data_IF_141333270621
#
_entry.id   IF_141333270621
#
_cell.length_a   1.000
_cell.length_b   1.000
_cell.length_c   1.000
_cell.angle_alpha   90.00
_cell.angle_beta   90.00
_cell.angle_gamma   90.00
#
_symmetry.space_group_name_H-M   'P 1'
#
loop_
_entity.id
_entity.type
_entity.pdbx_description
1 polymer ?
#
# COMPACT_ATOMS: atom_id res chain seq x y z
N UNK A 1 -45.50 -18.35 9.27
CA UNK A 1 -44.50 -17.41 9.28
C UNK A 1 -43.50 -18.40 9.20
N UNK A 2 -42.64 -17.78 8.07
CA UNK A 2 -41.32 -18.42 8.13
C UNK A 2 -40.55 -17.74 8.60
N UNK A 3 -39.89 -18.03 10.05
CA UNK A 3 -38.99 -16.91 10.51
C UNK A 3 -37.99 -16.53 9.63
N UNK A 4 -36.98 -15.81 9.24
CA UNK A 4 -35.61 -15.51 8.73
C UNK A 4 -34.78 -16.21 9.53
N UNK A 5 -34.10 -16.53 9.11
CA UNK A 5 -32.43 -17.09 9.84
C UNK A 5 -31.99 -16.32 9.71
N UNK A 6 -31.76 -15.12 10.69
CA UNK A 6 -30.43 -14.44 10.48
C UNK A 6 -28.88 -14.57 10.25
N UNK A 7 -27.67 -14.33 9.58
CA UNK A 7 -26.52 -15.06 10.07
C UNK A 7 -26.21 -14.54 11.86
N UNK A 8 -26.48 -13.49 12.36
CA UNK A 8 -26.28 -13.33 13.67
C UNK A 8 -26.99 -14.37 14.94
N UNK A 9 -27.57 -15.22 14.62
CA UNK A 9 -28.20 -16.45 15.19
C UNK A 9 -27.29 -17.31 15.09
N UNK A 10 -26.33 -17.42 14.05
CA UNK A 10 -25.60 -18.90 14.19
C UNK A 10 -24.18 -18.89 15.64
N UNK A 11 -24.10 -20.03 15.98
CA UNK A 11 -23.05 -20.13 16.83
C UNK A 11 -21.94 -19.37 16.97
N UNK A 12 -20.99 -18.47 17.16
CA UNK A 12 -19.68 -17.67 17.27
C UNK A 12 -18.37 -18.85 16.63
N UNK A 13 -18.43 -20.06 16.95
CA UNK A 13 -17.81 -21.14 16.87
C UNK A 13 -18.07 -21.38 14.96
N UNK A 14 -19.13 -21.68 14.74
CA UNK A 14 -19.60 -21.67 13.55
C UNK A 14 -18.97 -20.45 12.58
N UNK A 15 -19.05 -19.14 12.95
CA UNK A 15 -19.17 -18.13 12.58
C UNK A 15 -17.26 -17.58 12.52
N UNK A 16 -16.70 -18.06 13.50
CA UNK A 16 -15.17 -18.28 14.05
C UNK A 16 -14.62 -18.85 12.38
N UNK A 17 -15.05 -20.23 12.31
CA UNK A 17 -14.41 -21.24 11.56
C UNK A 17 -14.64 -21.28 9.87
N UNK A 18 -15.89 -20.19 9.52
CA UNK A 18 -16.25 -19.89 8.25
C UNK A 18 -15.51 -18.51 8.14
N UNK A 19 -15.22 -17.68 8.97
CA UNK A 19 -14.24 -16.53 9.00
C UNK A 19 -12.71 -16.80 8.58
N UNK A 20 -12.05 -18.23 9.08
CA UNK A 20 -10.80 -18.47 8.89
C UNK A 20 -10.47 -18.97 7.46
N UNK A 21 -11.59 -19.36 6.73
CA UNK A 21 -11.58 -19.65 5.26
C UNK A 21 -11.58 -18.27 4.42
N UNK A 22 -11.61 -16.89 5.18
CA UNK A 22 -12.16 -15.36 4.17
C UNK A 22 -10.36 -14.86 4.49
N UNK A 23 -10.00 -14.10 3.45
CA UNK A 23 -9.10 -13.12 3.22
C UNK A 23 -9.07 -12.11 4.64
N UNK A 24 -8.27 -11.61 4.54
CA UNK A 24 -7.98 -10.41 6.04
C UNK A 24 -9.18 -9.58 5.89
N UNK A 25 -9.38 -8.44 4.72
CA UNK A 25 -10.32 -7.94 4.29
C UNK A 25 -11.84 -8.29 4.43
N UNK A 26 -12.23 -9.21 3.89
CA UNK A 26 -13.21 -10.41 3.51
C UNK A 26 -13.68 -10.34 5.32
N UNK A 27 -12.70 -11.06 6.06
CA UNK A 27 -13.05 -11.31 7.51
C UNK A 27 -13.12 -10.08 8.11
N UNK A 28 -12.87 -8.79 7.83
CA UNK A 28 -12.82 -7.73 8.79
C UNK A 28 -14.34 -7.04 8.30
N UNK A 29 -14.49 -7.38 7.25
CA UNK A 29 -15.91 -7.02 6.33
C UNK A 29 -17.69 -7.90 7.34
N UNK A 30 -16.56 -8.69 7.28
CA UNK A 30 -17.76 -10.06 7.62
C UNK A 30 -18.40 -9.63 9.05
N UNK A 31 -16.95 -9.76 10.23
CA UNK A 31 -17.29 -9.06 11.55
C UNK A 31 -17.76 -7.81 11.84
N UNK A 32 -17.80 -6.98 10.36
CA UNK A 32 -18.50 -4.98 10.73
C UNK A 32 -19.88 -5.38 10.74
N UNK A 33 -20.06 -6.67 9.62
CA UNK A 33 -21.58 -6.37 9.08
C UNK A 33 -22.24 -7.53 10.20
N UNK A 34 -22.02 -8.04 11.02
CA UNK A 34 -22.26 -9.10 11.74
C UNK A 34 -22.66 -8.09 13.22
N UNK A 35 -21.93 -6.72 13.36
CA UNK A 35 -22.49 -5.45 14.60
C UNK A 35 -22.51 -6.27 15.81
N UNK A 36 -21.38 -7.47 16.00
CA UNK A 36 -21.60 -8.21 17.45
C UNK A 36 -20.66 -7.94 18.50
N UNK A 37 -21.04 -7.96 19.43
CA UNK A 37 -19.65 -8.17 20.68
C UNK A 37 -18.97 -9.53 20.82
N UNK A 38 -18.96 -10.13 20.26
CA UNK A 38 -18.12 -11.34 19.40
C UNK A 38 -17.20 -11.01 18.39
N UNK A 39 -17.13 -9.57 18.00
CA UNK A 39 -16.05 -9.53 17.06
C UNK A 39 -14.63 -9.44 16.91
N UNK A 40 -14.49 -10.01 18.26
CA UNK A 40 -13.25 -10.04 18.74
C UNK A 40 -12.94 -11.87 18.16
N UNK A 41 -14.02 -12.30 18.54
CA UNK A 41 -13.80 -14.19 18.21
C UNK A 41 -13.65 -14.11 16.40
N UNK A 42 -14.46 -13.33 15.96
CA UNK A 42 -14.16 -13.53 14.00
C UNK A 42 -13.00 -12.58 13.35
N UNK A 43 -12.38 -11.53 14.19
CA UNK A 43 -11.27 -10.83 14.01
C UNK A 43 -9.98 -12.09 14.18
N UNK A 44 -9.93 -12.63 15.09
CA UNK A 44 -9.17 -13.30 15.60
C UNK A 44 -7.59 -12.83 15.93
N UNK A 45 -6.76 -13.57 15.89
CA UNK A 45 -5.39 -12.51 16.98
C UNK A 45 -4.11 -12.34 15.55
N UNK A 46 -4.38 -12.29 14.73
CA UNK A 46 -3.28 -12.28 13.79
C UNK A 46 -3.73 -11.40 12.64
N UNK A 47 -2.97 -10.42 12.99
CA UNK A 47 -3.59 -9.05 12.20
C UNK A 47 -1.96 -8.33 11.78
N UNK A 48 -1.69 -8.18 10.49
CA UNK A 48 -0.57 -7.67 10.19
C UNK A 48 -0.22 -6.99 8.76
N UNK A 49 -1.53 -7.46 7.74
CA UNK A 49 -1.54 -6.68 6.88
C UNK A 49 -3.02 -6.92 6.43
N UNK A 50 -3.53 -6.11 6.22
CA UNK A 50 -4.79 -5.42 5.29
C UNK A 50 -4.78 -4.97 4.38
N UNK A 51 -4.77 -5.72 2.96
CA UNK A 51 -4.81 -5.40 1.70
C UNK A 51 -6.28 -5.66 1.19
N UNK A 52 -6.86 -4.66 0.41
CA UNK A 52 -7.91 -4.83 -0.32
C UNK A 52 -7.80 -4.93 -1.30
N UNK A 53 -6.67 -5.08 -2.17
CA UNK A 53 -6.61 -5.62 -3.40
C UNK A 53 -7.20 -7.21 -3.21
N UNK A 54 -6.96 -8.16 -2.30
CA UNK A 54 -7.63 -9.22 -1.90
C UNK A 54 -9.39 -9.20 -1.82
N UNK A 55 -9.93 -8.27 -2.35
CA UNK A 55 -11.08 -8.35 -2.49
C UNK A 55 -11.60 -8.23 -4.13
N UNK A 56 -12.82 -9.41 -3.81
CA UNK A 56 -13.30 -8.65 -5.44
C UNK A 56 -13.16 -7.61 -5.78
N UNK A 57 -12.86 -6.70 -7.48
CA UNK A 57 -13.19 -5.62 -7.75
C UNK A 57 -14.27 -4.94 -6.99
N UNK A 58 -15.06 -5.35 -7.77
CA UNK A 58 -16.46 -4.54 -7.40
C UNK A 58 -17.07 -3.89 -6.13
N UNK A 59 -16.97 -5.25 -5.67
CA UNK A 59 -16.53 -5.12 -3.64
C UNK A 59 -16.19 -4.26 -3.22
N UNK A 60 -14.61 -4.09 -3.55
CA UNK A 60 -13.73 -2.63 -3.35
C UNK A 60 -13.93 -1.29 -4.01
N UNK A 61 -14.42 -1.53 -5.51
CA UNK A 61 -14.58 0.29 -5.50
C UNK A 61 -15.86 0.68 -5.03
N UNK A 62 -16.76 -0.21 -4.08
CA UNK A 62 -17.97 0.30 -3.75
C UNK A 62 -17.51 0.33 -2.41
N UNK A 63 -16.44 0.37 -1.74
CA UNK A 63 -16.22 0.91 -0.39
C UNK A 63 -16.05 2.18 -0.22
N UNK A 64 -16.42 2.80 1.10
CA UNK A 64 -16.51 4.16 1.32
C UNK A 64 -15.75 4.04 2.72
N UNK A 65 -15.54 5.70 2.83
CA UNK A 65 -14.67 5.96 4.47
C UNK A 65 -15.65 5.80 5.38
N UNK A 66 -16.82 5.31 5.33
CA UNK A 66 -17.41 4.57 6.14
C UNK A 66 -16.96 3.36 6.43
N UNK A 67 -16.42 2.64 5.49
CA UNK A 67 -16.80 0.90 5.88
C UNK A 67 -15.35 1.03 6.18
N UNK A 68 -14.47 1.72 5.42
CA UNK A 68 -12.48 1.45 5.77
C UNK A 68 -12.75 1.62 7.21
N UNK A 69 -13.09 3.20 7.89
CA UNK A 69 -13.45 3.45 9.00
C UNK A 69 -13.83 2.04 10.19
N UNK A 70 -14.93 1.79 9.77
CA UNK A 70 -15.20 1.13 10.58
C UNK A 70 -14.36 -0.62 10.36
N UNK A 71 -14.05 -0.92 9.43
CA UNK A 71 -12.95 -1.79 9.38
C UNK A 71 -11.85 -1.58 10.06
N UNK A 72 -11.12 -0.30 10.15
CA UNK A 72 -10.14 -0.12 10.57
C UNK A 72 -10.02 0.07 12.20
N UNK A 73 -11.26 0.59 12.74
CA UNK A 73 -11.62 0.18 14.32
C UNK A 73 -11.51 -1.17 14.83
N UNK A 74 -12.29 -2.01 14.00
CA UNK A 74 -12.64 -3.59 14.18
C UNK A 74 -11.75 -4.32 14.80
N UNK A 75 -10.87 -4.07 13.49
CA UNK A 75 -9.15 -4.52 14.05
C UNK A 75 -8.44 -4.01 14.58
N UNK A 76 -8.62 -3.29 15.07
CA UNK A 76 -7.85 -1.87 15.92
C UNK A 76 -6.21 -2.01 15.39
N UNK A 77 -6.90 -1.08 14.17
CA UNK A 77 -5.64 -1.00 13.11
C UNK A 77 -4.24 -0.40 13.31
N UNK A 78 -4.63 0.60 14.67
CA UNK A 78 -3.62 1.87 15.03
C UNK A 78 -2.13 0.93 15.66
N UNK A 79 -2.86 -0.46 15.97
CA UNK A 79 -1.92 -1.11 17.22
C UNK A 79 -1.41 -2.41 16.28
N UNK A 80 -2.36 -2.87 15.51
CA UNK A 80 -2.22 -4.27 15.15
C UNK A 80 -2.16 -4.52 13.48
N UNK A 81 -1.94 -3.20 12.40
CA UNK A 81 -1.80 -2.75 10.90
C UNK A 81 -0.46 -2.78 11.14
N UNK A 82 0.75 -3.53 10.10
CA UNK A 82 1.84 -3.11 9.74
C UNK A 82 1.79 -2.70 8.30
N UNK A 83 0.98 -3.48 7.48
CA UNK A 83 0.87 -3.00 6.15
C UNK A 83 -0.60 -2.56 5.73
N UNK A 84 -0.72 -1.57 5.17
CA UNK A 84 -2.36 -1.25 4.38
C UNK A 84 -2.02 -1.22 3.21
N UNK A 85 -2.53 -1.62 2.35
CA UNK A 85 -3.04 -0.88 0.87
C UNK A 85 -4.28 -1.10 0.48
N UNK A 86 -4.50 0.16 -0.11
CA UNK A 86 -5.81 0.22 -0.62
C UNK A 86 -6.38 -0.13 -2.40
N UNK A 87 -5.80 -0.92 -2.56
CA UNK A 87 -5.69 -1.25 -4.08
C UNK A 87 -7.67 -1.44 -4.50
N UNK A 88 -7.71 -1.05 -5.44
CA UNK A 88 -8.98 -0.86 -6.20
C UNK A 88 -10.39 -0.06 -5.36
N UNK A 89 -10.28 0.11 -4.33
CA UNK A 89 -10.49 1.08 -3.67
C UNK A 89 -10.45 2.71 -3.78
N UNK A 90 -11.31 2.85 -4.94
CA UNK A 90 -11.08 4.35 -5.75
C UNK A 90 -12.06 5.25 -5.35
N UNK A 91 -12.63 5.03 -4.68
CA UNK A 91 -14.25 5.38 -3.97
C UNK A 91 -14.17 6.53 -2.85
N UNK A 92 -12.66 5.57 -2.13
CA UNK A 92 -12.07 6.46 -0.57
C UNK A 92 -11.64 7.77 -0.79
N UNK A 93 -12.36 8.81 0.36
CA UNK A 93 -11.26 10.18 -0.13
C UNK A 93 -10.08 10.10 1.12
N UNK A 94 -9.95 9.40 1.55
CA UNK A 94 -8.88 9.43 2.66
C UNK A 94 -9.94 9.64 4.12
N UNK A 95 -10.51 9.96 4.05
CA UNK A 95 -11.65 10.62 5.76
C UNK A 95 -11.12 8.88 6.38
N UNK A 96 -11.75 7.97 5.54
CA UNK A 96 -11.94 6.56 6.95
C UNK A 96 -10.42 6.09 7.05
N UNK A 97 -9.53 6.87 6.98
CA UNK A 97 -7.70 6.38 7.27
C UNK A 97 -7.60 6.97 8.84
N UNK A 98 -8.76 7.68 9.20
CA UNK A 98 -8.78 8.86 10.27
C UNK A 98 -8.31 7.87 11.47
N UNK A 99 -8.44 6.27 11.62
CA UNK A 99 -7.83 5.41 12.67
C UNK A 99 -6.84 4.86 12.66
N UNK A 100 -6.03 5.43 11.77
CA UNK A 100 -4.45 5.10 11.58
C UNK A 100 -3.97 6.21 12.65
N UNK A 101 -3.95 7.39 12.45
CA UNK A 101 -3.96 8.44 13.14
C UNK A 101 -2.43 8.08 14.10
N UNK A 102 -1.81 8.61 14.18
CA UNK A 102 -0.39 8.37 15.14
C UNK A 102 -0.42 6.64 15.34
N UNK A 103 0.32 5.72 14.27
CA UNK A 103 0.17 4.68 14.80
C UNK A 103 1.59 4.10 14.75
N UNK A 104 2.17 3.80 15.68
CA UNK A 104 3.59 3.68 15.99
C UNK A 104 4.17 2.22 15.03
N UNK A 105 3.13 1.56 14.60
CA UNK A 105 3.73 -0.32 14.28
C UNK A 105 3.80 0.09 12.82
N UNK A 106 2.40 0.66 12.27
CA UNK A 106 2.60 1.23 10.74
C UNK A 106 3.84 0.86 10.06
N UNK A 107 4.09 -0.28 9.17
CA UNK A 107 5.54 -0.34 8.42
C UNK A 107 5.39 0.23 6.74
N UNK A 108 4.10 0.10 6.63
CA UNK A 108 3.89 0.26 5.12
C UNK A 108 2.39 0.36 4.54
N UNK A 109 2.54 1.80 3.71
CA UNK A 109 1.13 1.98 4.05
C UNK A 109 0.76 2.41 2.08
N UNK A 110 0.25 2.18 1.39
CA UNK A 110 0.05 1.69 0.02
C UNK A 110 -1.14 2.38 -0.87
N UNK A 111 -1.18 3.74 -1.35
CA UNK A 111 -2.22 4.11 -1.44
C UNK A 111 -2.18 4.46 -2.96
N UNK A 112 -1.74 3.37 -3.61
CA UNK A 112 -2.16 3.72 -5.27
C UNK A 112 -3.19 3.26 -5.98
N UNK A 113 -4.34 2.83 -5.18
CA UNK A 113 -5.35 2.35 -5.82
C UNK A 113 -5.17 1.55 -6.44
N UNK A 114 -4.34 0.94 -7.13
CA UNK A 114 -4.20 0.11 -7.95
C UNK A 114 -3.56 -1.35 -7.92
N UNK A 115 -4.20 -2.41 -8.32
CA UNK A 115 -3.96 -3.97 -8.22
C UNK A 115 -2.21 -4.34 -8.58
N UNK A 116 -1.90 -5.61 -8.20
CA UNK A 116 -0.48 -5.70 -8.41
C UNK A 116 -0.60 -5.56 -10.16
N UNK A 117 0.15 -5.28 -11.05
CA UNK A 117 0.58 -5.58 -12.35
C UNK A 117 -0.45 -4.77 -12.87
N UNK A 118 -1.36 -3.94 -12.46
CA UNK A 118 -2.44 -2.91 -13.02
C UNK A 118 -1.31 -1.82 -13.46
N UNK A 119 -1.77 -0.70 -14.63
CA UNK A 119 -1.17 0.16 -14.86
C UNK A 119 -1.73 1.33 -13.43
N UNK A 120 -0.97 2.08 -13.14
CA UNK A 120 -1.18 3.64 -12.29
C UNK A 120 -1.66 4.93 -12.64
N UNK A 121 -2.60 4.42 -14.06
CA UNK A 121 -3.58 5.33 -14.58
C UNK A 121 -4.65 4.64 -14.17
N UNK A 122 -5.48 5.73 -14.03
CA UNK A 122 -6.51 5.08 -13.49
C UNK A 122 -7.69 5.67 -14.39
N UNK A 123 -8.47 4.89 -15.13
CA UNK A 123 -9.33 5.71 -16.30
C UNK A 123 -10.58 6.50 -15.45
N UNK A 124 -10.59 6.64 -14.11
CA UNK A 124 -11.70 7.45 -12.94
C UNK A 124 -10.77 8.20 -12.24
N UNK A 125 -10.77 10.10 -12.46
CA UNK A 125 -9.95 10.17 -11.25
C UNK A 125 -10.05 9.40 -9.88
N UNK A 126 -9.14 9.19 -8.99
CA UNK A 126 -9.33 8.88 -7.99
C UNK A 126 -9.75 9.77 -6.52
N UNK A 127 -10.51 9.65 -5.71
CA UNK A 127 -11.46 10.34 -5.09
C UNK A 127 -10.25 11.03 -3.86
N UNK A 128 -9.22 10.43 -3.36
CA UNK A 128 -7.92 10.33 -2.38
C UNK A 128 -7.72 11.87 -2.30
N UNK A 129 -7.72 12.68 -1.12
CA UNK A 129 -7.88 14.05 -0.77
C UNK A 129 -6.17 13.98 -0.21
N UNK A 130 -5.23 15.10 -0.87
CA UNK A 130 -4.05 15.44 0.45
C UNK A 130 -4.78 15.84 1.53
N UNK A 131 -5.53 16.82 1.46
CA UNK A 131 -6.68 17.28 2.68
C UNK A 131 -6.78 16.31 4.05
N UNK A 132 -7.07 15.38 3.51
CA UNK A 132 -7.36 14.17 4.48
C UNK A 132 -6.34 13.28 5.02
N UNK A 133 -5.52 13.01 4.11
CA UNK A 133 -4.33 12.01 3.86
C UNK A 133 -3.35 12.54 4.76
N UNK A 134 -3.10 13.72 4.26
CA UNK A 134 -1.41 13.86 4.89
C UNK A 134 -1.47 14.64 6.36
N UNK A 135 -2.50 15.17 6.74
CA UNK A 135 -2.46 15.28 8.61
C UNK A 135 -2.64 13.60 9.05
N UNK A 136 -2.52 12.71 8.55
CA UNK A 136 -2.75 11.48 9.03
C UNK A 136 -1.58 11.17 8.99
N UNK A 137 -0.94 10.85 7.58
CA UNK A 137 0.57 10.73 7.65
C UNK A 137 1.54 11.16 8.42
N UNK A 138 1.23 12.71 8.82
CA UNK A 138 1.68 13.50 9.48
C UNK A 138 1.65 13.07 10.74
N UNK A 139 0.87 12.62 11.55
CA UNK A 139 0.92 12.38 13.00
C UNK A 139 1.74 10.64 13.05
N UNK A 140 1.58 10.20 12.03
CA UNK A 140 2.44 9.03 11.91
C UNK A 140 4.02 9.14 12.26
N UNK A 141 4.26 10.25 11.04
CA UNK A 141 6.20 10.15 11.11
C UNK A 141 6.53 11.48 12.66
N UNK A 142 5.66 12.34 12.85
CA UNK A 142 5.55 12.59 13.84
C UNK A 142 6.11 11.71 15.28
N UNK A 143 5.44 10.76 15.18
CA UNK A 143 5.53 10.13 16.53
C UNK A 143 6.88 9.92 16.47
N UNK A 144 7.74 9.75 17.50
CA UNK A 144 8.80 9.07 18.04
C UNK A 144 8.64 7.55 18.26
N UNK A 145 9.89 7.15 16.98
CA UNK A 145 9.78 5.31 17.18
C UNK A 145 8.95 5.08 16.16
N UNK A 146 7.82 5.54 15.50
CA UNK A 146 7.56 5.27 14.61
C UNK A 146 8.30 4.34 13.53
N UNK A 147 7.43 3.12 13.02
CA UNK A 147 7.49 1.70 12.07
C UNK A 147 7.91 2.18 11.02
N UNK A 148 7.28 3.30 10.03
CA UNK A 148 7.52 3.35 8.64
C UNK A 148 8.22 3.69 8.09
N UNK A 149 8.66 2.11 6.69
CA UNK A 149 9.25 2.34 5.78
C UNK A 149 9.28 2.48 4.75
N UNK A 150 7.65 2.26 4.01
CA UNK A 150 7.83 2.27 2.80
C UNK A 150 6.09 3.12 2.55
N UNK A 151 6.00 4.04 2.00
CA UNK A 151 5.01 5.05 1.13
C UNK A 151 4.93 4.90 0.00
N UNK A 152 3.31 4.05 -0.59
CA UNK A 152 3.11 5.01 -1.91
C UNK A 152 1.98 5.88 -1.77
N UNK A 153 2.44 7.24 -2.82
CA UNK A 153 1.41 7.86 -2.77
C UNK A 153 0.57 7.63 -4.40
N UNK A 154 -0.67 7.90 -4.46
CA UNK A 154 -1.20 7.75 -5.90
C UNK A 154 -0.85 8.64 -6.99
N UNK A 155 -1.02 7.83 -8.30
CA UNK A 155 0.20 8.82 -9.15
C UNK A 155 -0.59 9.57 -10.02
N UNK A 156 -2.06 10.24 -9.75
CA UNK A 156 -2.26 11.51 -9.48
C UNK A 156 -1.45 12.44 -8.71
N UNK A 157 -1.87 12.55 -7.60
CA UNK A 157 -0.49 13.27 -6.88
C UNK A 157 0.97 13.58 -6.93
N UNK A 158 1.28 12.76 -7.92
CA UNK A 158 2.72 13.05 -8.70
C UNK A 158 2.88 13.43 -9.73
N UNK A 159 1.74 13.56 -10.52
CA UNK A 159 1.40 14.20 -12.09
C UNK A 159 0.49 15.71 -12.16
N UNK A 160 -0.13 15.79 -11.12
CA UNK A 160 -1.26 16.83 -10.97
C UNK A 160 -0.33 18.07 -10.85
N UNK A 161 -0.64 19.53 -11.84
CA UNK A 161 0.02 20.68 -11.90
C UNK A 161 -1.00 21.55 -11.81
N UNK A 162 -1.12 22.46 -11.04
CA UNK A 162 0.35 22.80 -9.87
C UNK A 162 0.35 21.85 -8.92
N UNK A 163 1.37 21.44 -8.31
CA UNK A 163 1.45 20.69 -7.26
C UNK A 163 0.78 20.87 -6.18
N UNK A 164 -0.07 20.36 -5.21
CA UNK A 164 0.06 20.81 -4.07
C UNK A 164 1.22 21.04 -2.94
N UNK A 165 1.04 22.28 -2.86
CA UNK A 165 2.12 22.65 -1.12
C UNK A 165 2.04 22.22 -0.58
N UNK A 166 1.42 21.30 0.25
CA UNK A 166 1.12 20.45 1.21
C UNK A 166 1.83 19.52 1.19
N UNK A 167 1.35 18.91 0.20
CA UNK A 167 1.92 17.50 -0.41
C UNK A 167 4.23 17.78 -0.66
N UNK A 168 4.13 18.69 -1.18
CA UNK A 168 6.09 19.07 -1.39
C UNK A 168 6.08 19.08 0.45
N UNK A 169 5.80 19.79 1.01
CA UNK A 169 5.55 20.47 2.85
C UNK A 169 5.85 18.79 3.38
N UNK A 170 5.21 17.83 3.09
CA UNK A 170 5.19 16.24 3.33
C UNK A 170 6.06 15.39 3.60
N UNK A 171 6.60 15.31 1.71
CA UNK A 171 7.48 14.43 1.46
C UNK A 171 8.97 15.36 2.10
N UNK A 172 9.24 16.38 1.81
CA UNK A 172 10.33 17.58 2.87
C UNK A 172 10.77 17.04 4.34
N UNK A 173 9.13 16.82 4.82
CA UNK A 173 9.34 15.82 6.41
C UNK A 173 9.87 14.42 6.40
N UNK A 174 8.97 13.54 5.92
CA UNK A 174 9.21 12.23 5.81
C UNK A 174 10.36 11.95 5.00
N UNK A 175 11.54 12.96 4.35
CA UNK A 175 12.49 13.01 4.23
C UNK A 175 13.64 13.38 5.38
N UNK A 176 13.00 14.15 5.69
CA UNK A 176 13.55 14.60 7.24
C UNK A 176 13.75 13.82 8.37
N UNK A 177 12.63 12.86 8.37
CA UNK A 177 12.33 11.90 9.87
C UNK A 177 13.39 10.37 9.32
N UNK A 178 13.54 9.95 8.04
CA UNK A 178 14.46 9.25 7.45
C UNK A 178 15.86 9.47 7.55
N UNK A 179 16.26 10.70 7.58
CA UNK A 179 17.60 11.33 7.64
C UNK A 179 17.87 11.32 9.00
N UNK A 180 16.89 11.39 10.22
CA UNK A 180 17.09 11.13 11.61
C UNK A 180 16.91 10.32 12.33
N UNK A 181 16.29 9.68 11.41
CA UNK A 181 16.48 7.90 12.00
C UNK A 181 17.85 7.23 11.63
N UNK A 182 18.26 5.92 12.64
CA UNK A 182 19.72 5.73 13.00
C UNK A 182 20.28 5.36 10.93
N UNK A 183 21.48 5.33 10.91
CA UNK A 183 22.08 5.32 9.65
C UNK A 183 21.23 3.55 9.13
N UNK A 184 20.43 3.82 7.93
CA UNK A 184 20.04 2.82 7.28
C UNK A 184 20.90 2.59 5.94
N UNK A 185 21.44 1.68 6.09
CA UNK A 185 22.52 1.12 5.03
C UNK A 185 21.68 -0.39 3.81
N UNK A 186 22.03 0.18 2.42
CA UNK A 186 22.13 -0.89 1.68
C UNK A 186 22.54 -2.66 2.65
N UNK A 187 21.48 -3.57 2.01
CA UNK A 187 21.30 -4.65 2.59
C UNK A 187 22.68 -5.88 2.03
N UNK A 188 23.00 -5.10 0.79
CA UNK A 188 24.10 -5.92 -0.19
C UNK A 188 25.06 -5.42 0.30
N UNK A 189 25.77 -4.16 0.40
CA UNK A 189 27.14 -3.27 0.04
C UNK A 189 27.04 -2.70 1.53
N UNK A 190 26.20 -2.76 2.60
CA UNK A 190 26.46 -1.80 3.50
C UNK A 190 26.63 -0.28 3.47
N UNK A 191 26.25 0.07 2.32
CA UNK A 191 26.50 1.63 2.58
C UNK A 191 25.83 2.67 3.08
N UNK A 192 25.91 3.33 3.45
CA UNK A 192 25.03 4.73 4.00
C UNK A 192 23.59 4.35 3.11
N UNK A 193 22.15 4.92 3.31
CA UNK A 193 21.76 5.36 2.49
C UNK A 193 20.78 6.80 3.01
N UNK A 194 20.13 7.51 2.44
CA UNK A 194 20.12 7.65 0.51
C UNK A 194 21.62 8.17 0.17
N UNK A 195 22.26 7.90 -1.25
CA UNK A 195 23.77 8.59 -1.36
C UNK A 195 23.58 9.55 -1.44
N UNK A 196 24.64 10.07 -1.09
CA UNK A 196 25.37 11.99 -1.45
C UNK A 196 23.94 12.62 -2.16
N UNK A 197 23.57 13.67 -1.45
CA UNK A 197 22.20 14.71 -2.65
C UNK A 197 21.49 13.81 -3.10
N UNK A 198 20.81 12.73 -2.59
CA UNK A 198 19.78 11.56 -2.84
C UNK A 198 18.64 11.90 -1.95
N UNK A 199 17.55 11.74 -1.81
CA UNK A 199 15.83 11.62 -1.47
C UNK A 199 15.71 10.16 -1.16
N UNK A 200 15.02 9.88 -0.21
CA UNK A 200 14.32 8.66 0.21
C UNK A 200 12.99 8.84 -0.60
N UNK A 201 12.07 9.99 -0.78
CA UNK A 201 11.24 10.30 -1.91
C UNK A 201 11.46 11.57 -2.90
N UNK A 202 11.72 11.63 -3.86
CA UNK A 202 11.82 12.77 -4.72
C UNK A 202 11.39 13.95 -4.71
N UNK A 203 11.83 15.09 -4.25
CA UNK A 203 11.10 16.62 -3.79
C UNK A 203 11.00 17.21 -5.05
N UNK A 204 11.91 17.04 -6.22
CA UNK A 204 11.54 18.03 -7.57
C UNK A 204 10.65 17.68 -8.38
N UNK A 205 9.58 18.86 -8.27
CA UNK A 205 8.44 18.69 -9.01
C UNK A 205 8.09 18.68 -10.21
N UNK A 206 9.41 18.66 -10.95
CA UNK A 206 9.83 18.95 -12.76
C UNK A 206 10.73 17.60 -12.95
N UNK A 207 11.16 16.89 -11.76
CA UNK A 207 11.91 15.58 -11.81
C UNK A 207 10.53 14.34 -12.53
N UNK A 208 10.48 13.14 -13.51
CA UNK A 208 10.01 11.95 -14.02
C UNK A 208 9.55 11.08 -12.32
N UNK A 209 10.01 11.29 -11.21
CA UNK A 209 10.05 10.58 -10.43
C UNK A 209 10.18 11.36 -8.99
N UNK A 210 9.39 12.79 -9.51
CA UNK A 210 8.48 13.11 -8.42
C UNK A 210 7.35 12.53 -7.27
N UNK A 211 7.48 12.44 -6.19
CA UNK A 211 7.28 11.73 -4.87
C UNK A 211 7.04 10.27 -5.03
N UNK A 212 7.90 9.70 -5.72
CA UNK A 212 8.50 8.17 -5.55
C UNK A 212 8.92 7.55 -4.85
N UNK A 213 9.61 6.88 -3.90
CA UNK A 213 10.22 6.05 -3.01
C UNK A 213 11.05 5.30 -3.66
N UNK A 214 12.64 6.15 -3.32
CA UNK A 214 13.77 5.40 -3.43
C UNK A 214 14.25 4.51 -2.48
N UNK A 215 15.19 3.26 -2.41
CA UNK A 215 15.66 2.23 -2.05
C UNK A 215 15.26 1.54 -1.24
N UNK A 216 14.00 1.44 -1.36
CA UNK A 216 13.45 0.53 -0.26
C UNK A 216 12.23 -0.36 -1.03
N UNK A 217 12.53 -1.77 -1.08
CA UNK A 217 12.13 -2.72 -1.61
C UNK A 217 10.38 -3.10 -1.57
N UNK A 218 10.03 -2.31 -2.52
CA UNK A 218 8.36 -2.63 -2.63
C UNK A 218 7.50 -3.74 -1.17
N UNK A 219 7.91 -5.22 -2.01
CA UNK A 219 7.90 -6.60 -2.08
C UNK A 219 8.22 -6.87 0.00
N UNK A 220 9.29 -6.56 0.35
CA UNK A 220 10.31 -6.90 1.57
C UNK A 220 10.21 -5.57 2.29
N UNK A 221 10.13 -4.66 2.15
CA UNK A 221 10.72 -3.39 2.37
C UNK A 221 12.43 -2.92 3.00
N UNK A 222 13.03 -4.15 2.64
CA UNK A 222 14.53 -3.95 2.96
C UNK A 222 14.74 -3.33 1.94
N UNK A 223 16.21 -2.67 2.18
CA UNK A 223 16.96 -1.24 1.69
C UNK A 223 17.72 -1.38 0.86
N UNK A 224 18.32 -0.99 -0.48
CA UNK A 224 19.10 -1.24 -1.24
C UNK A 224 19.49 0.04 -1.86
N UNK A 225 20.64 -0.04 -2.48
CA UNK A 225 21.19 1.09 -3.51
C UNK A 225 21.32 0.68 -4.53
N UNK A 226 21.13 2.02 -5.79
CA UNK A 226 20.87 1.82 -7.10
C UNK A 226 21.51 0.20 -8.02
N UNK A 227 23.37 0.52 -7.70
CA UNK A 227 23.64 -0.29 -7.78
C UNK A 227 23.59 -2.01 -7.58
N UNK A 228 22.56 -2.60 -6.92
CA UNK A 228 22.57 -3.44 -6.42
C UNK A 228 20.42 -4.25 -6.16
N UNK A 229 20.21 -2.77 -6.13
CA UNK A 229 18.51 -3.10 -5.65
C UNK A 229 17.92 -4.12 -7.24
N UNK A 230 18.11 -4.02 -8.50
CA UNK A 230 18.08 -4.54 -9.16
C UNK A 230 18.19 -6.17 -9.51
N UNK A 231 19.54 -6.39 -8.63
CA UNK A 231 20.01 -8.01 -8.93
C UNK A 231 18.85 -9.05 -7.65
N UNK A 232 18.78 -8.14 -6.34
CA UNK A 232 18.45 -8.88 -4.89
C UNK A 232 16.85 -8.88 -4.72
N UNK A 233 16.57 -7.73 -5.33
CA UNK A 233 14.98 -7.61 -4.95
C UNK A 233 14.05 -7.09 -6.62
N UNK A 234 13.57 -7.67 -7.43
CA UNK A 234 13.09 -7.45 -8.76
C UNK A 234 12.34 -6.15 -8.87
N UNK A 235 11.67 -5.89 -7.94
CA UNK A 235 10.20 -5.15 -7.19
C UNK A 235 11.03 -3.72 -6.48
N UNK A 236 12.37 -3.08 -6.53
CA UNK A 236 12.43 -1.60 -6.41
C UNK A 236 11.47 -1.16 -5.98
N UNK A 237 10.22 -1.07 -7.40
CA UNK A 237 9.29 0.24 -7.33
C UNK A 237 8.04 -1.28 -7.77
N UNK A 238 7.04 -0.88 -7.16
CA UNK A 238 5.93 -1.05 -8.03
C UNK A 238 5.84 -1.31 -9.43
N UNK A 239 6.01 -1.82 -10.16
CA UNK A 239 6.05 -1.65 -11.31
C UNK A 239 4.88 -0.77 -12.24
N UNK A 240 5.16 0.08 -12.31
CA UNK A 240 4.14 1.02 -13.08
C UNK A 240 4.31 0.69 -14.50
N UNK A 241 3.98 -0.14 -15.46
CA UNK A 241 4.34 -0.94 -16.59
C UNK A 241 3.81 0.30 -17.59
N UNK A 242 3.76 1.59 -17.41
CA UNK A 242 3.46 2.38 -18.50
C UNK A 242 4.71 2.77 -19.63
N UNK A 243 4.54 2.22 -20.46
CA UNK A 243 5.10 2.37 -21.74
C UNK A 243 6.65 2.95 -21.60
N UNK A 244 7.64 2.23 -20.87
CA UNK A 244 9.24 3.00 -21.02
C UNK A 244 9.70 1.97 -22.07
N UNK A 245 9.70 1.61 -22.65
CA UNK A 245 10.23 0.65 -23.75
C UNK A 245 12.25 0.77 -23.44
N UNK A 246 12.93 1.55 -22.62
CA UNK A 246 14.08 1.36 -22.30
C UNK A 246 14.08 0.72 -21.36
N UNK A 247 13.07 0.64 -20.09
CA UNK A 247 13.11 -0.62 -19.00
C UNK A 247 12.36 -1.43 -19.46
N UNK A 248 11.37 -1.97 -20.46
CA UNK A 248 10.83 -3.06 -20.85
C UNK A 248 12.16 -4.15 -21.34
N UNK A 249 13.18 -3.41 -21.91
CA UNK A 249 14.32 -3.64 -23.07
C UNK A 249 15.36 -4.44 -21.48
N UNK A 250 15.45 -3.35 -20.55
CA UNK A 250 16.13 -4.12 -19.42
C UNK A 250 15.29 -4.87 -18.61
N UNK A 251 14.14 -5.25 -18.20
CA UNK A 251 13.57 -6.08 -17.38
C UNK A 251 13.73 -7.28 -18.59
N UNK A 252 13.00 -7.48 -19.56
CA UNK A 252 13.28 -8.84 -20.55
C UNK A 252 14.79 -9.37 -20.35
N UNK A 253 15.57 -8.14 -20.37
CA UNK A 253 17.65 -8.91 -20.46
C UNK A 253 17.54 -9.41 -19.25
N UNK A 254 17.09 -8.62 -17.76
CA UNK A 254 17.44 -9.20 -16.47
C UNK A 254 16.61 -10.47 -16.49
N UNK A 255 15.44 -10.68 -16.69
CA UNK A 255 14.59 -12.09 -16.58
C UNK A 255 15.21 -12.80 -17.55
N UNK A 256 15.54 -12.68 -18.71
CA UNK A 256 16.59 -14.22 -19.28
C UNK A 256 17.79 -14.19 -19.01
N UNK A 257 18.21 -13.45 -17.98
CA UNK A 257 19.83 -13.83 -17.07
C UNK A 257 19.32 -14.83 -15.96
N UNK A 258 18.05 -14.97 -15.25
CA UNK A 258 17.46 -15.33 -14.29
C UNK A 258 17.38 -16.62 -14.50
N UNK A 259 17.97 -17.42 -14.19
CA UNK A 259 17.11 -19.33 -14.54
C UNK A 259 16.65 -19.65 -13.90
N UNK A 260 16.04 -18.50 -12.78
CA UNK A 260 15.00 -19.41 -11.75
C UNK A 260 13.35 -19.50 -12.01
N UNK A 261 13.27 -18.45 -13.07
CA UNK A 261 11.55 -18.25 -13.45
C UNK A 261 11.35 -19.21 -14.45
N UNK A 262 10.47 -20.28 -14.02
CA UNK A 262 9.59 -21.43 -15.00
C UNK A 262 8.93 -20.62 -15.64
N UNK A 263 8.45 -19.35 -16.13
CA UNK A 263 7.37 -18.92 -17.06
C UNK A 263 7.02 -19.50 -18.15
N UNK A 264 5.88 -20.45 -17.80
CA UNK A 264 4.64 -20.65 -18.76
C UNK A 264 3.66 -19.90 -19.15
N UNK A 265 3.97 -18.88 -20.28
CA UNK A 265 2.67 -18.92 -21.31
C UNK A 265 2.40 -17.17 -20.40
N UNK A 266 2.94 -16.06 -20.88
CA UNK A 266 2.61 -14.47 -20.96
C UNK A 266 2.83 -13.79 -22.11
N UNK A 267 3.41 -14.42 -23.43
CA UNK A 267 3.80 -12.88 -24.68
C UNK A 267 2.77 -13.64 -25.33
N UNK A 268 1.27 -13.11 -25.66
CA UNK A 268 0.50 -13.00 -27.11
C UNK A 268 0.69 -11.36 -27.46
N UNK A 269 1.69 -10.84 -28.21
CA UNK A 269 1.82 -9.72 -28.74
C UNK A 269 0.68 -9.40 -29.43
N UNK A 270 -0.14 -8.32 -29.24
CA UNK A 270 -1.05 -7.98 -30.52
C UNK A 270 -0.30 -6.95 -31.45
N UNK A 271 0.22 -7.22 -32.55
CA UNK A 271 0.30 -5.84 -33.38
C UNK A 271 -0.78 -5.97 -34.57
N UNK A 272 -1.36 -5.16 -33.94
CA UNK A 272 -2.51 -4.37 -35.18
C UNK A 272 -2.72 -3.34 -35.81
N UNK A 273 -2.07 -2.78 -37.01
CA UNK A 273 -1.86 -1.92 -37.42
C UNK A 273 -2.93 -1.17 -37.99
#
# INVERSE_FOLDING_TARGET
MQGEIALSHLPVEALSYVASFLTTPSRALLAVALHDDNSSAIVGDIWGTLDFGQLEEDLSRNLTDNHLKTVLLCVDAVSRIKTLRLANCISITGAGLEPLRGSAIIEKIDLSLVGDHESPILDVEPSLSCDFVLPILDSIIERDGNALKYLQFPHAWQKERPVDPNFCRFISRYNAMFNSQNTISCLECNTSLPEEDLYWIGPDEDAQYFGTQNYTCYRCTKHFCYAYGHVSCALMRKVSMVYDHAILIMFAAVIADCKCIKMERVIVLHAVS
#
